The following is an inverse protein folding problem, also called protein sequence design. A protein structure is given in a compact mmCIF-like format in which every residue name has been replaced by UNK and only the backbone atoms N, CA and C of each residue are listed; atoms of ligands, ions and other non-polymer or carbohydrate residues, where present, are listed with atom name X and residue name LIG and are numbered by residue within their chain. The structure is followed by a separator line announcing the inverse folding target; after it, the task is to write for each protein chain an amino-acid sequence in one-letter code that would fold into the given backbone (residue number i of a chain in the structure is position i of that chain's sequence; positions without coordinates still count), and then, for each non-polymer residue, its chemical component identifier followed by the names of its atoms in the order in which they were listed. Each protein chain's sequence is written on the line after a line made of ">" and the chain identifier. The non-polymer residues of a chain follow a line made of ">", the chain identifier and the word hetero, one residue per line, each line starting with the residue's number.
data_IF_354556320940
#
_entry.id   IF_354556320940
#
_cell.length_a   1.000
_cell.length_b   1.000
_cell.length_c   1.000
_cell.angle_alpha   90.00
_cell.angle_beta   90.00
_cell.angle_gamma   90.00
#
_symmetry.space_group_name_H-M   'P 1'
#
loop_
_entity.id
_entity.type
_entity.pdbx_description
1 polymer ?
#
# COMPACT_ATOMS: atom_id res chain seq x y z
N UNK A 1 11.12 34.66 17.72
CA UNK A 1 9.57 34.12 18.53
C UNK A 1 8.85 33.59 17.23
N UNK A 2 8.66 32.40 16.55
CA UNK A 2 7.68 31.48 16.05
C UNK A 2 6.38 31.95 16.83
N UNK A 3 5.25 32.19 16.28
CA UNK A 3 4.32 31.87 16.84
C UNK A 3 3.63 30.34 16.71
N UNK A 4 2.77 30.29 17.53
CA UNK A 4 1.84 29.15 17.26
C UNK A 4 1.18 28.81 16.12
N UNK A 5 0.71 29.68 15.44
CA UNK A 5 0.29 30.26 14.25
C UNK A 5 0.48 29.59 12.97
N UNK A 6 1.97 29.14 12.87
CA UNK A 6 2.49 28.31 11.96
C UNK A 6 2.17 26.73 11.36
N UNK A 7 1.85 25.98 12.96
CA UNK A 7 1.33 24.70 12.94
C UNK A 7 0.26 24.51 12.68
N UNK A 8 -0.67 25.99 12.83
CA UNK A 8 -1.93 25.63 12.14
C UNK A 8 -2.39 25.88 10.61
N UNK A 9 -1.28 26.84 9.82
CA UNK A 9 -1.48 27.23 8.44
C UNK A 9 -0.89 26.12 7.93
N UNK A 10 -0.75 24.64 8.26
CA UNK A 10 0.07 23.71 7.66
C UNK A 10 -0.90 22.32 8.25
N UNK A 11 -1.94 22.32 8.37
CA UNK A 11 -3.27 21.52 8.23
C UNK A 11 -3.20 21.34 6.77
N UNK A 12 -1.87 20.74 6.13
CA UNK A 12 -2.07 19.99 4.95
C UNK A 12 -3.32 18.79 4.44
N UNK A 13 -4.94 19.13 3.87
CA UNK A 13 -5.44 18.40 4.00
C UNK A 13 -4.57 17.11 3.39
N UNK A 14 -5.37 15.81 4.52
CA UNK A 14 -4.43 14.81 4.60
C UNK A 14 -4.19 13.94 3.04
N UNK A 15 -3.41 13.46 2.82
CA UNK A 15 -3.39 13.08 1.02
C UNK A 15 -4.53 11.33 0.94
N UNK A 16 -4.66 11.16 -0.06
CA UNK A 16 -5.62 10.21 -0.23
C UNK A 16 -5.00 8.93 0.39
N UNK A 17 -3.64 8.58 0.06
CA UNK A 17 -3.10 7.58 0.60
C UNK A 17 -3.10 7.21 1.98
N UNK A 18 -2.63 8.82 2.67
CA UNK A 18 -2.93 9.08 4.19
C UNK A 18 -3.93 8.65 4.89
N UNK A 19 -5.03 9.13 4.16
CA UNK A 19 -6.47 8.95 4.72
C UNK A 19 -6.68 7.34 4.87
N UNK A 20 -6.61 6.28 3.53
CA UNK A 20 -6.05 5.21 3.10
C UNK A 20 -5.81 4.12 4.49
N UNK A 21 -4.60 4.73 4.41
CA UNK A 21 -3.71 4.23 5.79
C UNK A 21 -4.63 4.26 6.79
N UNK A 22 -5.34 5.32 6.86
CA UNK A 22 -6.10 5.29 8.34
C UNK A 22 -7.35 4.55 8.32
N UNK A 23 -8.01 4.06 7.50
CA UNK A 23 -8.99 3.41 7.42
C UNK A 23 -8.41 1.54 7.42
N UNK A 24 -7.55 1.14 6.79
CA UNK A 24 -6.83 0.16 6.69
C UNK A 24 -6.74 -0.10 8.50
N UNK A 25 -5.86 0.70 8.71
CA UNK A 25 -5.80 0.77 10.51
C UNK A 25 -7.08 0.10 11.29
N UNK A 26 -7.95 1.07 11.06
CA UNK A 26 -9.10 0.78 11.46
C UNK A 26 -9.78 -0.72 11.29
N UNK A 27 -10.02 -0.99 9.97
CA UNK A 27 -10.68 -1.81 9.76
C UNK A 27 -9.79 -3.14 10.07
N UNK A 28 -8.34 -3.04 10.22
CA UNK A 28 -7.86 -4.20 10.78
C UNK A 28 -7.66 -4.51 12.07
N UNK A 29 -8.28 -3.49 13.27
CA UNK A 29 -8.72 -3.21 14.38
C UNK A 29 -9.67 -4.23 14.47
N UNK A 30 -11.03 -4.00 13.99
CA UNK A 30 -12.37 -4.17 13.65
C UNK A 30 -12.26 -5.93 13.82
N UNK A 31 -11.52 -6.75 12.66
CA UNK A 31 -11.42 -7.59 12.30
C UNK A 31 -10.49 -8.28 13.54
N UNK A 32 -10.23 -7.82 14.75
CA UNK A 32 -9.01 -8.39 15.78
C UNK A 32 -7.68 -8.83 15.20
N UNK A 33 -7.27 -8.21 13.66
CA UNK A 33 -6.10 -8.12 13.27
C UNK A 33 -4.74 -7.29 13.53
N UNK A 34 -3.86 -7.99 14.77
CA UNK A 34 -2.86 -6.67 14.85
C UNK A 34 -2.31 -6.73 14.03
N UNK A 35 -1.52 -4.81 14.76
CA UNK A 35 -0.98 -4.46 12.99
C UNK A 35 0.40 -4.33 12.71
N UNK A 36 0.91 -5.60 13.36
CA UNK A 36 2.46 -6.13 13.50
C UNK A 36 2.50 -7.19 14.14
N UNK A 37 3.28 -7.98 13.80
CA UNK A 37 3.91 -9.32 13.75
C UNK A 37 3.55 -10.58 12.68
N UNK A 38 3.70 -11.60 12.57
CA UNK A 38 3.98 -12.58 11.85
C UNK A 38 2.68 -12.94 10.91
N UNK A 39 1.72 -12.75 11.62
CA UNK A 39 0.64 -12.28 10.54
C UNK A 39 -0.21 -11.01 10.80
N UNK A 40 0.36 -10.17 11.06
CA UNK A 40 0.32 -8.85 11.21
C UNK A 40 -0.01 -8.08 10.05
N UNK A 41 -0.85 -6.79 10.35
CA UNK A 41 -1.75 -6.16 9.11
C UNK A 41 -0.26 -5.49 7.96
N UNK A 42 0.82 -5.00 9.07
CA UNK A 42 1.85 -4.39 7.99
C UNK A 42 3.24 -5.56 7.27
N UNK A 43 3.21 -6.47 8.01
CA UNK A 43 3.73 -7.46 7.31
C UNK A 43 3.01 -8.41 5.94
N UNK A 44 1.94 -7.84 6.23
CA UNK A 44 0.92 -8.43 4.77
C UNK A 44 1.10 -7.45 3.77
N UNK A 45 0.71 -6.26 3.92
CA UNK A 45 0.41 -5.16 3.44
C UNK A 45 2.12 -5.10 2.73
N UNK A 46 3.17 -5.34 3.35
CA UNK A 46 4.61 -4.84 2.49
C UNK A 46 4.45 -6.40 1.75
N UNK A 47 4.31 -7.45 2.15
CA UNK A 47 4.34 -8.37 1.30
C UNK A 47 3.12 -8.34 0.10
N UNK A 48 2.36 -7.71 -0.01
CA UNK A 48 1.20 -7.39 -0.93
C UNK A 48 1.80 -6.44 -1.91
N UNK A 49 2.74 -5.11 -1.72
CA UNK A 49 3.34 -4.18 -2.44
C UNK A 49 4.72 -4.73 -2.98
N UNK A 50 5.24 -5.30 -2.72
CA UNK A 50 6.41 -6.29 -2.76
C UNK A 50 6.03 -6.82 -4.51
N UNK A 51 4.89 -7.99 -4.00
CA UNK A 51 4.05 -9.06 -4.87
C UNK A 51 3.82 -8.37 -5.89
N UNK A 52 2.71 -6.84 -5.74
CA UNK A 52 2.30 -6.69 -6.86
C UNK A 52 3.74 -5.96 -7.72
N UNK A 53 4.36 -4.99 -7.40
CA UNK A 53 5.20 -4.18 -7.90
C UNK A 53 6.54 -5.24 -8.77
N UNK A 54 6.79 -6.87 -7.91
CA UNK A 54 7.36 -7.54 -9.30
C UNK A 54 6.28 -8.04 -10.18
N UNK A 55 5.29 -7.74 -9.99
CA UNK A 55 4.01 -8.76 -10.94
C UNK A 55 4.14 -7.64 -12.24
N UNK A 56 3.80 -5.90 -11.82
CA UNK A 56 4.23 -5.14 -13.04
C UNK A 56 5.72 -4.85 -13.59
N UNK A 57 6.77 -5.14 -12.74
CA UNK A 57 7.93 -5.06 -13.06
C UNK A 57 8.36 -6.27 -14.50
N UNK A 58 7.21 -7.99 -13.97
CA UNK A 58 7.49 -9.03 -15.23
C UNK A 58 6.84 -8.56 -15.94
N UNK A 59 5.70 -7.63 -16.13
CA UNK A 59 4.83 -7.48 -17.02
C UNK A 59 5.19 -6.58 -18.11
N UNK A 60 5.76 -6.19 -17.79
CA UNK A 60 6.67 -4.76 -18.03
C UNK A 60 8.03 -5.64 -19.23
N UNK A 61 8.39 -6.32 -18.08
CA UNK A 61 9.96 -7.38 -19.22
C UNK A 61 9.35 -8.24 -20.22
N UNK A 62 8.55 -8.80 -19.73
CA UNK A 62 7.83 -9.73 -20.79
C UNK A 62 6.83 -8.75 -21.90
N UNK A 63 6.42 -7.74 -21.30
CA UNK A 63 5.40 -7.33 -22.96
C UNK A 63 4.09 -7.86 -22.92
N UNK A 64 3.82 -8.94 -22.09
CA UNK A 64 2.53 -9.81 -21.72
C UNK A 64 2.12 -9.86 -20.14
N UNK A 65 1.14 -10.20 -19.71
CA UNK A 65 0.63 -9.85 -18.69
C UNK A 65 0.58 -11.86 -18.47
N UNK A 66 1.12 -12.31 -16.56
CA UNK A 66 0.66 -13.54 -15.97
C UNK A 66 -0.49 -14.18 -16.93
N UNK A 67 -0.55 -15.44 -17.61
CA UNK A 67 -1.25 -16.39 -17.89
C UNK A 67 -1.68 -15.80 -19.46
N UNK A 68 -1.14 -14.63 -19.98
CA UNK A 68 -1.64 -14.30 -21.73
C UNK A 68 -1.19 -15.43 -22.69
N UNK A 69 -2.08 -15.84 -23.53
CA UNK A 69 -1.40 -16.51 -24.45
C UNK A 69 -0.68 -16.39 -25.32
N UNK A 70 0.25 -14.61 -25.38
CA UNK A 70 1.03 -14.34 -26.06
C UNK A 70 2.36 -15.16 -25.45
N UNK A 71 2.25 -15.77 -24.35
CA UNK A 71 3.43 -16.23 -23.13
C UNK A 71 3.45 -17.80 -23.54
N UNK A 72 2.55 -18.40 -24.29
CA UNK A 72 2.69 -19.67 -24.25
C UNK A 72 3.73 -20.73 -24.90
N UNK A 73 4.07 -19.98 -26.10
CA UNK A 73 5.32 -19.90 -26.41
C UNK A 73 4.41 -21.02 -27.70
N UNK A 74 4.67 -20.99 -29.49
CA UNK A 74 4.37 -21.39 -30.47
C UNK A 74 5.11 -22.70 -30.49
#
# INVERSE_FOLDING_TARGET
>A
MTTLDDVTKKKAEQSAEQQAAVELVRLAQEQGLSLTGPDGLLKQLTKTVLETALNEEMTEHLGYEKHDPAGAGT
#
